data_IF_446392346109
#
_entry.id   IF_446392346109
#
_cell.length_a   1.000
_cell.length_b   1.000
_cell.length_c   1.000
_cell.angle_alpha   90.00
_cell.angle_beta   90.00
_cell.angle_gamma   90.00
#
_symmetry.space_group_name_H-M   'P 1'
#
loop_
_entity.id
_entity.type
_entity.pdbx_description
1 polymer ?
#
# COMPACT_ATOMS: atom_id res chain seq x y z
N UNK A 1 20.77 7.97 1.92
CA UNK A 1 20.64 6.96 2.42
C UNK A 1 19.32 6.74 2.01
N UNK A 2 18.85 5.32 1.34
CA UNK A 2 17.62 4.52 0.98
C UNK A 2 16.95 4.36 2.67
N UNK A 3 15.39 4.50 1.89
CA UNK A 3 14.35 3.85 3.28
C UNK A 3 13.21 3.09 2.28
N UNK A 4 12.82 2.07 2.85
CA UNK A 4 11.70 1.62 2.04
C UNK A 4 10.47 1.59 3.15
N UNK A 5 9.30 2.09 2.48
CA UNK A 5 8.44 2.18 4.15
C UNK A 5 7.14 1.74 2.98
N UNK A 6 5.68 1.29 3.76
CA UNK A 6 4.44 0.92 3.03
C UNK A 6 3.19 1.49 4.34
N UNK A 7 2.61 2.09 3.37
CA UNK A 7 1.24 2.94 3.78
C UNK A 7 0.44 2.31 3.58
N UNK A 8 -1.10 2.87 3.95
CA UNK A 8 -2.43 2.17 3.87
C UNK A 8 -3.27 3.47 3.63
N UNK A 9 -4.04 3.55 2.53
CA UNK A 9 -5.09 4.84 2.96
C UNK A 9 -6.88 4.41 2.11
N UNK A 10 -7.70 4.73 3.07
CA UNK A 10 -9.27 4.61 3.08
C UNK A 10 -9.75 5.64 2.30
N UNK A 11 -9.11 6.89 1.90
CA UNK A 11 -9.22 7.73 1.68
C UNK A 11 -8.89 8.50 0.04
N UNK A 12 -7.76 7.84 -0.63
CA UNK A 12 -6.85 8.06 -1.49
C UNK A 12 -6.06 9.09 -1.07
N UNK A 13 -5.79 9.70 0.16
CA UNK A 13 -5.11 10.74 1.05
C UNK A 13 -3.37 10.05 1.03
N UNK A 14 -2.46 10.46 0.60
CA UNK A 14 -1.28 9.68 1.01
C UNK A 14 -0.28 10.36 0.86
N UNK A 15 0.36 10.33 1.80
CA UNK A 15 1.80 11.18 2.03
C UNK A 15 2.58 11.05 2.89
N UNK A 16 4.01 11.83 3.50
CA UNK A 16 4.52 12.02 4.45
C UNK A 16 4.27 12.99 5.41
N UNK A 17 4.00 12.70 7.00
CA UNK A 17 3.87 13.68 7.79
C UNK A 17 4.89 13.72 8.91
N UNK A 18 4.53 14.67 10.28
CA UNK A 18 5.77 14.92 11.01
C UNK A 18 4.52 15.21 12.04
N UNK A 19 4.25 14.84 13.47
CA UNK A 19 3.65 14.63 14.17
C UNK A 19 3.96 16.31 14.72
N UNK A 20 5.16 16.83 15.14
CA UNK A 20 5.32 17.72 15.48
C UNK A 20 5.31 19.05 14.73
N UNK A 21 4.90 18.79 13.66
CA UNK A 21 4.69 19.95 12.27
C UNK A 21 3.38 20.11 12.48
N UNK A 22 2.58 19.45 12.42
CA UNK A 22 0.80 19.09 12.52
C UNK A 22 0.34 20.40 13.68
N UNK A 23 -0.38 21.66 13.77
CA UNK A 23 -1.32 22.12 14.16
C UNK A 23 -1.24 21.68 15.71
N UNK A 24 -1.58 22.42 16.92
CA UNK A 24 -2.00 21.78 18.33
C UNK A 24 -3.45 21.05 18.35
N UNK A 25 -4.63 21.56 17.48
CA UNK A 25 -5.84 21.54 16.94
C UNK A 25 -5.99 20.47 15.73
N UNK A 26 -4.69 19.72 15.88
CA UNK A 26 -4.70 18.77 14.57
C UNK A 26 -6.04 17.84 14.44
N UNK A 27 -5.74 16.86 15.65
CA UNK A 27 -6.74 15.43 16.13
C UNK A 27 -7.82 15.91 15.79
N UNK A 28 -8.34 16.79 16.42
CA UNK A 28 -10.20 17.52 16.74
C UNK A 28 -10.26 17.80 15.28
N UNK A 29 -9.34 18.83 14.23
CA UNK A 29 -10.12 18.67 12.97
C UNK A 29 -9.98 17.74 11.87
N UNK A 30 -9.50 16.39 12.26
CA UNK A 30 -9.61 15.32 11.28
C UNK A 30 -10.53 14.77 12.00
N UNK A 31 -11.00 14.58 13.30
CA UNK A 31 -12.55 14.13 13.58
C UNK A 31 -13.44 14.95 12.89
N UNK A 32 -13.09 16.26 12.87
CA UNK A 32 -14.63 16.95 12.13
C UNK A 32 -14.69 16.83 10.82
N UNK A 33 -13.68 16.56 9.97
CA UNK A 33 -14.13 15.79 9.40
C UNK A 33 -13.29 16.69 7.78
N UNK A 34 -12.56 17.75 8.12
CA UNK A 34 -12.17 19.15 7.33
C UNK A 34 -11.05 18.68 6.67
N UNK A 35 -10.75 17.19 6.65
CA UNK A 35 -9.43 16.54 5.93
C UNK A 35 -8.60 17.40 5.26
N UNK A 36 -9.78 17.25 3.78
CA UNK A 36 -8.78 17.68 2.48
C UNK A 36 -7.93 18.97 2.08
N UNK A 37 -8.46 19.95 2.86
CA UNK A 37 -8.32 21.87 2.89
C UNK A 37 -7.64 21.94 3.86
N UNK A 38 -6.93 21.19 5.49
CA UNK A 38 -6.20 21.08 5.87
C UNK A 38 -4.80 20.05 5.52
N UNK A 39 -5.16 19.50 4.56
CA UNK A 39 -3.78 18.81 4.16
C UNK A 39 -3.50 19.44 2.96
N UNK A 40 -4.19 20.46 2.34
CA UNK A 40 -3.77 21.23 0.94
C UNK A 40 -2.90 22.48 1.76
N UNK A 41 -3.37 22.89 2.81
CA UNK A 41 -2.24 24.22 3.46
C UNK A 41 -1.33 23.43 4.32
N UNK A 42 -1.35 22.40 5.03
CA UNK A 42 -0.61 21.63 5.42
C UNK A 42 0.77 21.65 4.32
N UNK A 43 0.62 20.98 3.14
CA UNK A 43 1.06 20.89 1.78
C UNK A 43 2.31 22.18 1.76
N UNK A 44 1.03 22.77 1.63
CA UNK A 44 1.69 24.18 1.15
C UNK A 44 2.61 24.97 1.88
N UNK A 45 2.33 24.54 3.27
CA UNK A 45 3.48 24.80 4.30
C UNK A 45 4.45 24.64 4.07
N UNK A 46 4.82 23.44 3.53
CA UNK A 46 5.63 22.49 3.49
C UNK A 46 6.14 20.77 4.61
N UNK A 47 5.18 21.37 5.48
CA UNK A 47 5.07 20.61 7.00
C UNK A 47 4.44 19.59 6.61
N UNK A 48 3.57 18.51 5.55
CA UNK A 48 3.21 17.22 5.11
C UNK A 48 3.89 17.55 3.24
N UNK A 49 4.17 16.10 3.03
CA UNK A 49 4.43 15.88 1.95
C UNK A 49 2.73 15.36 1.20
N UNK A 50 2.09 15.56 0.50
CA UNK A 50 1.24 15.05 -0.02
C UNK A 50 1.76 14.21 -1.37
N UNK A 51 1.05 13.02 -1.95
CA UNK A 51 1.39 12.13 -3.14
C UNK A 51 0.10 12.10 -3.93
N UNK A 52 -0.06 11.84 -4.93
CA UNK A 52 -0.88 11.62 -6.01
C UNK A 52 -1.47 10.61 -5.65
N UNK A 53 -2.36 10.14 -4.59
CA UNK A 53 -2.88 8.62 -4.13
C UNK A 53 -4.23 8.69 -4.96
N UNK A 54 -4.52 7.87 -6.08
CA UNK A 54 -5.77 7.65 -7.00
C UNK A 54 -6.50 7.02 -6.64
N UNK A 55 -6.44 6.05 -5.57
CA UNK A 55 -7.53 5.09 -5.11
C UNK A 55 -7.26 5.06 -3.94
N UNK A 56 -8.23 4.06 -2.82
CA UNK A 56 -7.82 2.98 -2.09
C UNK A 56 -6.80 2.43 -1.97
N UNK A 57 -6.03 1.76 -0.65
CA UNK A 57 -5.22 0.83 -1.07
C UNK A 57 -4.05 0.63 -0.23
N UNK A 58 -2.89 -0.26 -0.46
CA UNK A 58 -1.69 -0.13 0.35
C UNK A 58 -0.81 0.35 -0.50
N UNK A 59 0.10 0.92 -0.28
CA UNK A 59 1.28 2.08 -1.32
C UNK A 59 3.03 1.62 -0.85
N UNK A 60 3.28 1.28 -1.77
CA UNK A 60 4.90 1.29 -1.19
C UNK A 60 5.59 2.86 -1.45
N UNK A 61 6.79 3.14 -0.62
CA UNK A 61 7.80 4.47 -0.72
C UNK A 61 9.02 3.74 -0.61
N UNK A 62 9.71 4.69 -1.34
CA UNK A 62 11.05 4.63 -1.65
C UNK A 62 11.59 5.87 -1.44
N UNK A 63 11.88 6.57 -0.09
CA UNK A 63 12.53 7.41 0.24
C UNK A 63 14.27 8.03 0.23
N UNK A 64 14.98 8.77 -1.25
CA UNK A 64 16.32 8.51 -1.06
C UNK A 64 16.89 10.28 -0.09
N UNK A 65 17.05 10.25 0.52
CA UNK A 65 18.02 11.53 1.44
C UNK A 65 19.30 11.70 1.27
N UNK A 66 19.31 12.65 0.67
CA UNK A 66 20.87 13.20 -0.08
C UNK A 66 21.57 12.42 -0.68
N UNK A 67 20.35 11.48 -1.90
CA UNK A 67 20.71 11.08 -3.13
C UNK A 67 20.04 11.55 -3.63
N UNK A 68 20.31 10.98 -5.07
CA UNK A 68 19.26 11.13 -6.46
C UNK A 68 18.52 9.99 -6.67
N UNK A 69 17.81 9.65 -7.37
CA UNK A 69 16.80 8.70 -8.20
C UNK A 69 17.33 7.33 -8.44
N UNK A 70 17.48 6.55 -7.91
CA UNK A 70 18.29 5.40 -8.39
C UNK A 70 17.70 4.78 -10.13
N UNK A 71 19.18 4.67 -10.52
CA UNK A 71 19.10 4.38 -11.57
C UNK A 71 18.05 3.22 -12.62
N UNK A 72 17.99 2.37 -11.96
CA UNK A 72 17.03 1.50 -11.86
C UNK A 72 15.65 2.18 -12.12
N UNK A 73 14.97 2.99 -11.19
CA UNK A 73 13.85 3.11 -11.19
C UNK A 73 13.52 4.23 -11.98
N UNK A 74 14.85 4.81 -12.56
CA UNK A 74 14.24 5.98 -14.08
C UNK A 74 13.96 5.94 -14.98
N UNK A 75 13.64 4.41 -15.48
CA UNK A 75 12.96 4.19 -17.04
C UNK A 75 11.49 4.13 -16.50
N UNK A 76 11.18 4.01 -15.29
CA UNK A 76 9.62 3.77 -14.87
C UNK A 76 9.37 4.80 -14.27
N UNK A 77 9.82 6.09 -13.19
CA UNK A 77 9.77 6.71 -12.74
C UNK A 77 9.37 8.31 -13.81
N UNK A 78 8.34 8.80 -13.28
CA UNK A 78 7.83 9.87 -14.05
C UNK A 78 7.91 11.05 -12.69
N UNK A 79 8.31 12.56 -12.86
CA UNK A 79 8.32 13.40 -12.17
C UNK A 79 6.78 13.62 -12.12
N UNK A 80 6.20 14.18 -10.61
CA UNK A 80 4.73 14.16 -10.55
C UNK A 80 4.66 15.45 -10.12
N UNK A 81 5.73 15.92 -8.58
CA UNK A 81 5.86 17.38 -8.17
C UNK A 81 7.51 17.28 -7.54
N UNK A 82 7.33 18.37 -7.97
CA UNK A 82 8.58 19.42 -6.78
C UNK A 82 8.09 20.69 -6.02
N UNK A 83 8.73 20.28 -4.77
CA UNK A 83 8.29 21.28 -3.52
C UNK A 83 10.18 21.95 -2.81
N UNK A 84 10.13 23.28 -3.55
CA UNK A 84 11.17 23.78 -2.90
C UNK A 84 11.28 23.49 -1.93
N UNK A 85 10.79 23.33 -0.45
CA UNK A 85 10.71 24.06 0.85
C UNK A 85 9.99 23.10 1.61
N UNK A 86 10.49 21.76 2.35
CA UNK A 86 9.82 20.68 3.05
C UNK A 86 10.62 20.49 4.62
N UNK A 87 9.73 21.11 5.35
CA UNK A 87 10.27 20.56 7.20
C UNK A 87 10.26 19.01 7.80
N UNK A 88 11.12 19.10 8.06
CA UNK A 88 11.21 17.40 8.35
C UNK A 88 11.82 18.43 10.43
N UNK A 89 10.90 17.23 11.20
CA UNK A 89 11.21 17.17 12.74
C UNK A 89 10.32 15.83 12.93
N UNK A 90 11.34 15.77 14.44
CA UNK A 90 10.62 14.42 15.18
C UNK A 90 10.94 13.15 14.77
N UNK A 91 9.85 12.41 14.65
CA UNK A 91 9.60 11.36 14.05
C UNK A 91 8.51 11.73 12.49
N UNK A 92 8.94 10.33 11.50
CA UNK A 92 8.50 10.90 10.17
C UNK A 92 7.73 9.46 10.09
N UNK A 93 6.57 9.98 9.07
CA UNK A 93 5.13 8.45 8.93
C UNK A 93 4.89 8.72 7.82
N UNK A 94 5.32 7.61 7.09
CA UNK A 94 4.42 7.52 5.85
C UNK A 94 3.22 6.64 5.55
N UNK A 95 2.04 7.29 4.95
CA UNK A 95 0.69 6.43 4.91
C UNK A 95 -0.36 7.27 4.55
N UNK A 96 -1.54 6.71 4.63
CA UNK A 96 -2.59 7.49 4.65
C UNK A 96 -2.78 8.99 5.55
N UNK A 97 -3.13 9.80 5.49
CA UNK A 97 -3.27 10.69 6.15
C UNK A 97 -4.28 11.58 6.27
N UNK A 98 -4.98 10.53 6.65
CA UNK A 98 -6.52 10.16 7.46
C UNK A 98 -6.28 9.22 8.90
N UNK A 99 -4.64 8.72 8.60
CA UNK A 99 -4.41 8.18 9.90
C UNK A 99 -3.02 8.74 10.49
N UNK A 100 -2.92 10.63 10.27
CA UNK A 100 -2.03 11.37 10.62
C UNK A 100 -2.36 11.75 12.08
N UNK A 101 -1.46 11.96 12.82
CA UNK A 101 -1.66 12.38 14.30
C UNK A 101 -0.89 13.54 14.63
N UNK A 102 -1.37 14.49 15.83
CA UNK A 102 -0.29 15.10 16.61
C UNK A 102 -0.18 14.07 18.06
N UNK A 103 -1.31 13.98 18.38
CA UNK A 103 -1.09 13.16 19.89
C UNK A 103 -1.55 12.01 20.17
N UNK A 104 -2.88 11.89 19.07
CA UNK A 104 -4.03 10.56 19.39
C UNK A 104 -3.23 9.22 18.42
N UNK A 105 -2.94 8.29 18.71
CA UNK A 105 -2.61 7.66 17.92
C UNK A 105 -3.60 6.46 18.02
N UNK A 106 -4.51 6.71 18.07
CA UNK A 106 -5.82 5.63 18.53
C UNK A 106 -6.60 4.84 17.35
N UNK A 107 -6.37 6.00 16.10
CA UNK A 107 -6.87 5.58 14.79
C UNK A 107 -6.17 4.14 14.75
N UNK A 108 -4.17 4.73 14.57
CA UNK A 108 -3.22 4.03 13.65
C UNK A 108 -3.28 2.72 14.55
N UNK A 109 -3.39 2.54 16.07
CA UNK A 109 -2.92 1.43 17.13
C UNK A 109 -4.48 0.83 16.48
N UNK A 110 -5.66 0.83 15.72
CA UNK A 110 -6.66 0.17 15.70
C UNK A 110 -6.10 -0.56 14.11
N UNK A 111 -5.60 0.31 13.60
CA UNK A 111 -4.77 0.14 12.01
C UNK A 111 -3.53 0.51 11.75
N UNK A 112 -2.43 -0.71 11.94
CA UNK A 112 -0.89 -0.58 12.26
C UNK A 112 -0.58 -0.63 11.19
N UNK A 113 -1.19 -1.27 10.06
CA UNK A 113 -0.52 -1.27 8.53
C UNK A 113 -0.65 0.20 7.48
N UNK A 114 -1.50 0.50 8.61
CA UNK A 114 -1.93 1.65 7.35
C UNK A 114 -1.10 3.21 7.46
N UNK A 115 -0.19 3.43 8.29
CA UNK A 115 0.92 4.21 8.63
C UNK A 115 2.39 3.02 8.82
N UNK A 116 3.67 3.48 8.15
CA UNK A 116 4.91 3.25 8.85
C UNK A 116 5.75 4.09 9.25
N UNK A 117 6.63 4.07 10.08
CA UNK A 117 7.44 4.89 10.40
C UNK A 117 8.98 5.13 9.61
N UNK A 118 9.47 6.05 9.63
CA UNK A 118 10.37 6.30 8.50
C UNK A 118 11.76 7.09 9.09
N UNK A 119 12.59 6.67 9.12
CA UNK A 119 13.73 7.55 9.48
C UNK A 119 14.62 8.76 8.54
N UNK A 120 13.98 9.89 8.90
CA UNK A 120 14.31 11.31 8.14
C UNK A 120 14.98 12.44 9.09
N UNK A 121 16.28 12.28 8.71
CA UNK A 121 16.86 13.24 10.13
C UNK A 121 16.15 15.14 10.13
N UNK A 122 16.16 15.90 11.42
CA UNK A 122 15.54 16.68 10.83
C UNK A 122 16.06 17.99 10.38
N UNK A 123 15.60 19.00 9.39
CA UNK A 123 16.46 19.88 8.76
C UNK A 123 14.89 20.32 7.78
N UNK A 124 15.34 21.08 6.95
CA UNK A 124 14.81 21.42 5.72
C UNK A 124 15.67 21.09 4.26
N UNK A 125 14.64 20.78 3.52
CA UNK A 125 15.08 20.17 2.16
C UNK A 125 14.27 20.94 1.01
N UNK A 126 14.77 20.42 -0.17
CA UNK A 126 14.02 20.07 -1.55
C UNK A 126 13.04 18.86 -1.72
N UNK A 127 12.19 18.75 -1.88
CA UNK A 127 11.64 17.16 -2.58
C UNK A 127 11.26 17.70 -3.91
N UNK A 128 11.87 16.29 -4.71
CA UNK A 128 10.80 15.63 -5.86
C UNK A 128 10.61 14.65 -5.87
N UNK A 129 9.13 14.63 -5.98
CA UNK A 129 8.06 13.47 -5.97
C UNK A 129 8.86 12.53 -7.81
N UNK A 130 8.66 11.43 -7.67
CA UNK A 130 8.07 10.37 -8.91
C UNK A 130 7.15 9.32 -8.41
N UNK A 131 6.14 9.52 -9.39
CA UNK A 131 5.41 8.16 -9.37
C UNK A 131 6.05 6.97 -10.22
N UNK A 132 6.33 6.09 -9.66
CA UNK A 132 6.53 4.70 -10.84
C UNK A 132 5.40 3.97 -11.62
N UNK A 133 5.65 3.64 -12.61
CA UNK A 133 4.63 3.51 -13.82
C UNK A 133 5.35 1.91 -14.57
N UNK A 134 5.40 1.22 -13.98
CA UNK A 134 6.00 -0.24 -14.28
C UNK A 134 4.81 -0.63 -15.30
N UNK A 135 4.78 -0.88 -16.85
CA UNK A 135 3.78 -2.34 -17.40
C UNK A 135 3.57 -3.09 -17.21
N UNK A 136 2.58 -3.84 -16.99
CA UNK A 136 2.19 -4.98 -16.48
C UNK A 136 2.79 -6.42 -16.88
N UNK A 137 3.25 -6.00 -18.11
CA UNK A 137 4.21 -7.20 -18.76
C UNK A 137 6.07 -7.00 -18.42
N UNK A 138 6.41 -6.16 -17.75
CA UNK A 138 7.26 -6.15 -16.79
C UNK A 138 7.02 -7.00 -15.45
N UNK A 139 6.35 -6.34 -14.99
CA UNK A 139 5.29 -7.28 -13.61
C UNK A 139 5.30 -8.48 -13.76
N UNK A 140 5.01 -8.99 -14.91
CA UNK A 140 4.24 -10.20 -15.39
C UNK A 140 5.24 -11.24 -15.76
N UNK A 141 6.49 -10.54 -16.59
CA UNK A 141 7.64 -11.13 -16.61
C UNK A 141 8.56 -11.04 -15.44
N UNK A 142 9.05 -10.56 -14.97
CA UNK A 142 9.39 -10.93 -13.22
C UNK A 142 9.08 -11.81 -12.81
N UNK A 143 7.33 -11.99 -12.70
CA UNK A 143 7.14 -13.51 -11.68
C UNK A 143 7.06 -14.43 -12.19
N UNK A 144 7.31 -14.49 -13.14
CA UNK A 144 7.96 -15.59 -14.45
C UNK A 144 9.50 -16.12 -13.91
N UNK A 145 9.57 -14.86 -14.41
CA UNK A 145 11.65 -15.31 -14.15
C UNK A 145 11.84 -15.60 -12.62
N UNK A 146 11.33 -15.14 -11.63
CA UNK A 146 11.64 -15.16 -10.31
C UNK A 146 10.55 -16.84 -9.63
N UNK A 147 9.63 -17.14 -9.72
CA UNK A 147 8.65 -18.24 -9.55
C UNK A 147 8.91 -19.44 -10.27
N UNK A 148 8.80 -19.19 -11.94
CA UNK A 148 8.56 -20.18 -12.30
C UNK A 148 7.79 -20.03 -13.42
N UNK A 149 7.35 -20.57 -14.40
CA UNK A 149 6.27 -20.92 -15.30
C UNK A 149 4.82 -21.40 -14.63
N UNK A 150 5.49 -22.60 -14.46
CA UNK A 150 4.85 -23.38 -13.53
C UNK A 150 3.96 -22.92 -11.81
N UNK A 151 4.66 -21.99 -11.79
CA UNK A 151 4.40 -21.69 -10.25
C UNK A 151 3.51 -20.73 -10.49
N UNK A 152 3.75 -19.43 -11.54
CA UNK A 152 2.34 -18.56 -11.80
C UNK A 152 0.86 -19.32 -12.07
N UNK A 153 1.46 -20.48 -12.74
CA UNK A 153 0.39 -21.42 -13.27
C UNK A 153 -0.82 -21.64 -12.64
N UNK A 154 -0.19 -22.38 -11.70
CA UNK A 154 -0.51 -22.85 -10.13
C UNK A 154 -1.16 -21.56 -9.49
N UNK A 155 -0.73 -20.64 -9.19
CA UNK A 155 -1.00 -18.99 -8.97
C UNK A 155 -2.53 -18.52 -9.94
N UNK A 156 -2.68 -18.81 -10.79
CA UNK A 156 -3.55 -18.36 -11.61
C UNK A 156 -4.99 -19.58 -11.20
N UNK A 157 -4.78 -20.69 -11.04
CA UNK A 157 -5.59 -21.94 -11.28
C UNK A 157 -5.97 -21.42 -9.72
N UNK A 158 -5.24 -21.78 -8.30
CA UNK A 158 -5.93 -21.02 -7.39
C UNK A 158 -6.82 -19.46 -7.09
N UNK A 159 -6.25 -18.53 -7.55
CA UNK A 159 -7.12 -17.27 -7.91
C UNK A 159 -8.47 -18.06 -8.40
N UNK A 160 -8.42 -18.51 -9.22
CA UNK A 160 -9.88 -19.18 -9.88
C UNK A 160 -10.55 -19.78 -8.85
N UNK A 161 -9.95 -20.76 -8.17
CA UNK A 161 -10.75 -21.63 -7.31
C UNK A 161 -10.67 -20.74 -5.54
N UNK A 162 -10.64 -19.31 -5.89
CA UNK A 162 -10.82 -18.63 -4.40
C UNK A 162 -11.91 -17.73 -4.75
N UNK A 163 -11.98 -17.73 -6.24
CA UNK A 163 -13.11 -16.86 -7.00
C UNK A 163 -14.61 -17.58 -6.49
N UNK A 164 -14.18 -19.05 -7.67
CA UNK A 164 -15.16 -19.67 -7.18
C UNK A 164 -15.92 -20.48 -6.19
N UNK A 165 -14.93 -20.37 -4.89
CA UNK A 165 -15.06 -20.60 -3.45
C UNK A 165 -16.10 -19.82 -2.93
N UNK A 166 -16.28 -18.52 -3.49
CA UNK A 166 -16.80 -17.04 -3.14
C UNK A 166 -18.44 -17.56 -3.56
N UNK A 167 -18.22 -17.25 -4.52
CA UNK A 167 -19.40 -17.78 -5.48
C UNK A 167 -20.02 -18.97 -4.93
N UNK A 168 -19.34 -19.82 -4.97
CA UNK A 168 -20.50 -21.26 -3.54
C UNK A 168 -20.62 -21.39 -2.52
N UNK A 169 -19.88 -20.08 -1.69
CA UNK A 169 -20.47 -19.44 -0.65
C UNK A 169 -21.89 -18.66 -0.41
N UNK A 170 -22.06 -17.95 -1.35
CA UNK A 170 -23.21 -17.42 -1.79
C UNK A 170 -24.12 -18.57 -2.13
N UNK A 171 -24.08 -19.22 -3.11
CA UNK A 171 -25.01 -20.17 -3.41
C UNK A 171 -25.29 -21.24 -2.45
N UNK A 172 -24.72 -21.23 -0.99
CA UNK A 172 -24.83 -22.03 -0.27
C UNK A 172 -25.53 -21.66 1.11
N UNK A 173 -25.09 -20.09 0.97
CA UNK A 173 -26.03 -18.87 1.67
C UNK A 173 -27.45 -19.12 1.12
N UNK A 174 -27.66 -18.90 -0.05
CA UNK A 174 -29.06 -18.47 -0.61
C UNK A 174 -29.60 -19.95 -0.13
N UNK A 175 -29.40 -21.60 -0.84
CA UNK A 175 -29.63 -22.40 -0.34
C UNK A 175 -30.25 -22.72 1.19
N UNK A 176 -29.57 -21.91 2.34
CA UNK A 176 -29.81 -21.55 3.56
C UNK A 176 -31.29 -21.48 3.77
N UNK A 177 -31.48 -20.33 2.97
CA UNK A 177 -33.12 -19.76 2.96
C UNK A 177 -34.19 -20.08 2.15
N UNK A 178 -33.77 -20.71 1.01
CA UNK A 178 -34.60 -21.23 -0.06
C UNK A 178 -34.62 -23.05 -0.53
N UNK A 179 -33.61 -23.37 0.04
CA UNK A 179 -33.58 -24.46 -0.55
C UNK A 179 -33.92 -25.80 0.11
N UNK A 180 -33.77 -27.06 -0.33
CA UNK A 180 -34.16 -28.34 0.33
C UNK A 180 -33.04 -28.89 1.13
N UNK A 181 -33.32 -29.59 2.40
CA UNK A 181 -32.06 -30.40 3.32
C UNK A 181 -30.93 -31.10 2.17
N UNK A 182 -31.29 -31.99 1.62
CA UNK A 182 -30.47 -32.18 0.46
C UNK A 182 -29.46 -31.34 -0.31
N UNK A 183 -30.18 -30.51 -1.01
CA UNK A 183 -29.39 -29.44 -1.83
C UNK A 183 -28.55 -28.60 -1.23
N UNK A 184 -28.77 -28.22 0.32
CA UNK A 184 -28.28 -27.24 1.47
C UNK A 184 -26.78 -28.35 1.58
N UNK A 185 -26.80 -29.74 1.71
CA UNK A 185 -25.89 -30.27 2.24
C UNK A 185 -24.91 -30.83 1.31
N UNK A 186 -24.71 -30.88 -0.50
CA UNK A 186 -24.46 -30.85 -1.02
C UNK A 186 -23.58 -29.21 -1.64
N UNK A 187 -24.50 -28.29 -1.80
CA UNK A 187 -23.63 -27.00 -1.75
C UNK A 187 -22.56 -26.37 -0.77
N UNK A 188 -22.76 -27.19 0.74
CA UNK A 188 -21.78 -27.07 1.46
C UNK A 188 -20.66 -27.89 1.25
N UNK A 189 -21.19 -29.32 0.78
CA UNK A 189 -19.41 -30.56 0.70
C UNK A 189 -18.83 -29.48 -0.40
N UNK A 190 -19.58 -28.71 -1.36
CA UNK A 190 -18.56 -28.32 -2.63
C UNK A 190 -17.71 -27.05 -2.20
N UNK A 191 -18.80 -25.93 -1.05
CA UNK A 191 -17.92 -24.85 -0.94
C UNK A 191 -16.70 -25.65 0.28
N UNK A 192 -16.80 -26.61 0.65
CA UNK A 192 -15.83 -27.05 1.88
C UNK A 192 -14.84 -27.65 0.83
N UNK A 193 -14.93 -28.64 -0.08
CA UNK A 193 -13.78 -29.39 -0.95
C UNK A 193 -12.95 -27.82 -1.79
N UNK A 194 -13.66 -27.29 -2.46
CA UNK A 194 -13.28 -25.71 -2.85
C UNK A 194 -12.20 -25.25 -1.84
N UNK A 195 -12.79 -24.62 -0.64
CA UNK A 195 -11.95 -24.09 0.05
C UNK A 195 -10.78 -24.96 0.54
N UNK A 196 -10.90 -26.19 0.55
CA UNK A 196 -9.69 -27.01 1.42
C UNK A 196 -9.04 -27.09 -0.04
N UNK A 197 -9.01 -27.18 -1.07
CA UNK A 197 -8.16 -27.02 -2.09
C UNK A 197 -7.45 -26.00 -2.24
N UNK A 198 -8.06 -24.84 -2.36
CA UNK A 198 -7.12 -23.62 -2.30
C UNK A 198 -6.20 -23.16 -0.86
N UNK A 199 -6.64 -23.78 0.40
CA UNK A 199 -5.85 -23.75 1.38
C UNK A 199 -4.80 -24.75 0.98
N UNK A 200 -4.80 -26.04 0.44
CA UNK A 200 -4.17 -26.88 0.14
C UNK A 200 -3.00 -26.28 -0.66
N UNK A 201 -3.37 -25.57 -1.87
CA UNK A 201 -2.60 -24.96 -2.80
C UNK A 201 -1.90 -23.58 -1.98
N UNK A 202 -2.59 -22.68 -1.36
CA UNK A 202 -1.78 -21.72 -0.71
C UNK A 202 -0.45 -22.31 0.04
N UNK A 203 -0.46 -23.63 0.49
CA UNK A 203 0.72 -23.53 1.51
C UNK A 203 2.00 -24.48 0.31
N UNK A 204 1.64 -24.74 -0.87
CA UNK A 204 2.81 -25.31 -2.07
C UNK A 204 3.67 -24.14 -1.90
N UNK A 205 5.08 -24.92 -2.15
CA UNK A 205 5.93 -23.79 -2.21
C UNK A 205 6.32 -22.77 -3.72
N UNK A 206 5.66 -23.14 -4.68
CA UNK A 206 5.25 -22.95 -5.47
C UNK A 206 4.39 -21.43 -5.43
N UNK A 207 3.38 -21.29 -4.83
CA UNK A 207 2.48 -20.28 -4.06
C UNK A 207 3.68 -19.27 -3.30
N UNK A 208 4.18 -19.57 -2.17
CA UNK A 208 5.18 -19.24 -1.38
C UNK A 208 6.41 -18.55 -2.29
N UNK A 209 6.30 -18.91 -3.75
CA UNK A 209 7.52 -18.62 -4.56
C UNK A 209 7.08 -17.06 -5.02
N UNK A 210 6.01 -17.26 -5.52
CA UNK A 210 5.37 -15.42 -6.40
C UNK A 210 5.18 -15.47 -5.52
N UNK A 211 4.03 -15.40 -4.29
CA UNK A 211 3.90 -14.60 -3.26
C UNK A 211 4.96 -13.77 -2.94
N UNK A 212 6.23 -14.49 -2.83
CA UNK A 212 8.10 -13.88 -2.72
C UNK A 212 8.59 -12.92 -3.41
N UNK A 213 8.31 -13.35 -4.63
CA UNK A 213 8.55 -13.22 -5.82
C UNK A 213 8.20 -11.61 -5.75
N UNK A 214 6.63 -11.60 -5.73
CA UNK A 214 5.46 -10.45 -5.84
C UNK A 214 6.11 -9.32 -4.72
N UNK A 215 6.76 -9.68 -3.27
CA UNK A 215 6.74 -8.89 -2.29
C UNK A 215 8.19 -8.19 -2.50
N UNK A 216 9.35 -8.76 -3.40
CA UNK A 216 10.52 -8.57 -3.97
C UNK A 216 10.60 -7.57 -5.14
N UNK A 217 9.13 -7.59 -5.99
CA UNK A 217 8.86 -7.06 -6.83
C UNK A 217 8.52 -5.45 -5.87
N UNK A 218 7.53 -5.56 -5.42
CA UNK A 218 6.84 -4.07 -4.46
C UNK A 218 8.13 -3.29 -4.07
N UNK A 219 9.32 -4.21 -3.33
CA UNK A 219 9.80 -3.30 -3.07
C UNK A 219 11.29 -2.61 -4.37
N UNK A 220 11.13 -3.59 -4.97
CA UNK A 220 12.12 -2.77 -6.41
C UNK A 220 11.69 -2.10 -7.02
N UNK A 221 10.34 -1.95 -7.07
CA UNK A 221 9.42 -1.09 -7.79
C UNK A 221 8.29 -0.52 -7.45
N UNK A 222 9.07 0.64 -6.02
CA UNK A 222 7.68 0.89 -5.26
C UNK A 222 6.87 2.07 -6.00
N UNK A 223 5.83 2.06 -5.62
CA UNK A 223 4.30 3.25 -6.37
C UNK A 223 4.94 4.67 -6.62
N UNK A 224 5.77 5.00 -5.27
CA UNK A 224 6.66 6.28 -5.32
C UNK A 224 7.53 6.27 -4.87
N UNK A 225 8.84 7.50 -5.11
CA UNK A 225 9.80 7.13 -4.86
C UNK A 225 10.24 9.10 -4.82
N UNK A 226 10.59 9.64 -3.29
CA UNK A 226 10.69 11.13 -3.14
C UNK A 226 12.08 11.09 -2.78
N UNK A 227 12.66 11.70 -3.88
CA UNK A 227 14.00 12.29 -3.10
C UNK A 227 14.36 13.75 -2.59
N UNK A 228 14.69 13.63 -1.57
CA UNK A 228 14.91 14.83 -0.48
C UNK A 228 16.51 15.08 -0.66
N UNK A 229 16.45 16.61 -1.14
CA UNK A 229 17.72 16.98 -1.09
C UNK A 229 18.05 18.16 0.39
N UNK A 230 19.50 18.50 0.87
CA UNK A 230 18.75 19.23 1.85
C UNK A 230 18.97 20.94 1.56
N UNK A 231 18.37 21.86 1.37
CA UNK A 231 18.25 22.74 1.06
C UNK A 231 19.20 24.18 1.58
N UNK A 232 20.32 24.51 0.37
CA UNK A 232 21.19 25.68 0.74
C UNK A 232 20.75 26.69 1.00
#
# INVERSE_FOLDING_TARGET
MKHFATGGTDSALLGLFWPELLPDDFDERVEEGSESKLFDELAERGTVIQLPGEAEGNYSLVLCVDEPLPAELRLYSREVKWLRKVKVAGESWFGGLEYAFKTDRTMLGKRPGMCSPVAIAAGEYEATIYATDVPDEVYEAWLVEKSSPSAKRLWDVQSWFAATGVVATMIFVGCLFFGTRPIMFAALAVAFALSLIAWVLSRTRAYLAVQQARHDYEESHPDFVICLQPSK
#
